data_IF_398392197903
#
_entry.id   IF_398392197903
#
_cell.length_a   1.000
_cell.length_b   1.000
_cell.length_c   1.000
_cell.angle_alpha   90.00
_cell.angle_beta   90.00
_cell.angle_gamma   90.00
#
_symmetry.space_group_name_H-M   'P 1'
#
loop_
_entity.id
_entity.type
_entity.pdbx_description
1 polymer ?
#
# COMPACT_ATOMS: atom_id res chain seq x y z
N UNK A 1 -10.52 10.21 0.22
CA UNK A 1 -11.77 9.57 0.41
C UNK A 1 -11.57 9.24 1.87
N UNK A 2 -10.67 8.48 2.58
CA UNK A 2 -10.50 8.15 4.01
C UNK A 2 -10.31 9.08 5.03
N UNK A 3 -9.49 10.16 4.43
CA UNK A 3 -8.89 11.24 5.52
C UNK A 3 -10.22 12.30 5.18
N UNK A 4 -11.53 12.20 4.56
CA UNK A 4 -12.66 13.25 4.31
C UNK A 4 -13.23 12.89 5.42
N UNK A 5 -13.70 11.26 5.74
CA UNK A 5 -14.46 10.74 7.04
C UNK A 5 -14.19 11.19 8.06
N UNK A 6 -12.84 11.66 8.74
CA UNK A 6 -12.80 12.44 9.65
C UNK A 6 -13.47 13.65 10.31
N UNK A 7 -13.90 14.16 9.36
CA UNK A 7 -14.84 15.39 9.48
C UNK A 7 -16.09 14.82 10.23
N UNK A 8 -16.44 13.52 9.98
CA UNK A 8 -17.90 12.61 9.75
C UNK A 8 -17.85 12.74 11.89
N UNK A 9 -18.91 12.99 12.37
CA UNK A 9 -19.27 12.84 14.08
C UNK A 9 -19.52 11.33 13.68
N UNK A 10 -18.30 10.93 15.81
CA UNK A 10 -18.14 9.69 15.87
C UNK A 10 -16.86 9.09 15.23
N UNK A 11 -16.60 9.37 13.49
CA UNK A 11 -15.55 9.05 12.92
C UNK A 11 -14.39 9.43 13.54
N UNK A 12 -13.34 8.57 13.49
CA UNK A 12 -11.89 9.10 14.18
C UNK A 12 -11.24 8.51 13.62
N UNK A 13 -9.84 9.07 12.63
CA UNK A 13 -8.87 8.76 12.01
C UNK A 13 -7.44 8.76 12.71
N UNK A 14 -6.69 7.87 13.36
CA UNK A 14 -5.77 7.59 14.01
C UNK A 14 -4.73 7.95 13.46
N UNK A 15 -4.63 7.89 11.53
CA UNK A 15 -3.46 8.39 11.22
C UNK A 15 -3.38 9.77 10.61
N UNK A 16 -2.44 10.58 10.94
CA UNK A 16 -2.14 11.50 10.95
C UNK A 16 -1.40 12.02 9.64
N UNK A 17 -0.91 10.89 8.96
CA UNK A 17 -0.18 11.18 7.16
C UNK A 17 -1.22 10.33 6.50
N UNK A 18 -1.86 11.59 5.89
CA UNK A 18 -2.57 10.98 4.80
C UNK A 18 -2.58 11.42 3.49
N UNK A 19 -1.38 10.85 3.04
CA UNK A 19 -0.74 11.24 1.94
C UNK A 19 -1.51 11.02 0.30
N UNK A 20 -1.99 9.88 0.22
CA UNK A 20 -2.46 9.03 -0.39
C UNK A 20 -3.37 8.30 0.04
N UNK A 21 -4.40 7.15 -0.80
CA UNK A 21 -4.55 6.00 -0.85
C UNK A 21 -4.17 4.84 -0.65
N UNK A 22 -4.41 3.96 0.21
CA UNK A 22 -2.90 2.77 0.33
C UNK A 22 -3.83 1.73 0.69
N UNK A 23 -4.10 0.45 0.67
CA UNK A 23 -4.35 -0.72 1.25
C UNK A 23 -4.41 -0.63 2.48
N UNK A 24 -3.73 0.25 3.61
CA UNK A 24 -4.08 0.18 5.24
C UNK A 24 -4.88 1.76 5.39
N UNK A 25 -4.89 2.20 4.59
CA UNK A 25 -5.72 3.25 5.14
C UNK A 25 -7.21 3.32 5.78
N UNK A 26 -7.46 2.27 5.77
CA UNK A 26 -9.16 2.08 6.66
C UNK A 26 -8.68 1.45 7.72
N UNK A 27 -7.37 0.81 8.09
CA UNK A 27 -6.86 0.11 9.37
C UNK A 27 -7.34 1.19 10.74
N UNK A 28 -6.82 2.88 10.08
CA UNK A 28 -6.83 3.71 10.68
C UNK A 28 -8.18 4.24 11.47
N UNK A 29 -9.08 3.92 10.74
CA UNK A 29 -10.58 4.56 11.04
C UNK A 29 -11.40 3.80 12.39
N UNK A 30 -11.73 4.41 12.75
CA UNK A 30 -12.59 3.89 14.05
C UNK A 30 -13.85 4.52 14.09
N UNK A 31 -14.87 4.19 14.02
CA UNK A 31 -16.07 4.71 14.55
C UNK A 31 -16.99 4.16 15.70
N UNK A 32 -17.17 5.00 16.42
CA UNK A 32 -17.92 5.28 17.67
C UNK A 32 -16.78 5.17 18.80
N UNK A 33 -15.54 4.92 18.84
CA UNK A 33 -14.34 4.20 19.60
C UNK A 33 -14.34 3.12 19.53
N UNK A 34 -15.05 2.03 18.64
CA UNK A 34 -15.26 0.70 18.57
C UNK A 34 -13.57 0.62 17.29
N UNK A 35 -13.09 -0.95 18.05
CA UNK A 35 -11.62 -1.15 17.81
C UNK A 35 -11.62 -1.11 16.10
N UNK A 36 -10.67 -0.82 15.71
CA UNK A 36 -10.70 0.00 14.25
C UNK A 36 -10.60 -1.63 13.38
N UNK A 37 -10.32 -3.12 13.86
CA UNK A 37 -10.33 -4.02 13.06
C UNK A 37 -12.31 -4.04 12.64
N UNK A 38 -12.92 -3.83 13.48
CA UNK A 38 -14.12 -4.16 13.30
C UNK A 38 -15.43 -3.57 13.02
N UNK A 39 -15.00 -2.93 11.58
CA UNK A 39 -15.83 -2.30 10.85
C UNK A 39 -15.61 -2.73 9.61
N UNK A 40 -16.88 -2.66 8.70
CA UNK A 40 -16.67 -3.28 7.29
C UNK A 40 -16.63 -1.95 6.37
N UNK A 41 -16.39 -2.35 5.26
CA UNK A 41 -16.14 -1.29 4.08
C UNK A 41 -16.45 -2.16 2.70
N UNK A 42 -17.53 -1.09 2.36
CA UNK A 42 -18.28 -2.05 1.16
C UNK A 42 -17.95 -1.00 -0.32
N UNK A 43 -18.06 -1.64 -1.62
CA UNK A 43 -18.24 -0.66 -2.40
C UNK A 43 -19.30 -1.05 -3.37
N UNK A 44 -19.93 -0.40 -3.44
CA UNK A 44 -21.47 -0.88 -4.21
C UNK A 44 -22.13 -1.98 -4.17
N UNK A 45 -21.80 -2.28 -2.27
CA UNK A 45 -22.68 -3.54 -1.55
C UNK A 45 -21.50 -4.38 -1.56
N UNK A 46 -20.49 -4.40 -2.27
CA UNK A 46 -19.67 -5.96 -1.93
C UNK A 46 -18.35 -5.21 -1.15
N UNK A 47 -18.30 -5.88 -0.02
CA UNK A 47 -17.26 -6.12 0.75
C UNK A 47 -15.61 -6.02 0.28
N UNK A 48 -14.44 -5.12 0.93
CA UNK A 48 -13.56 -4.99 0.14
C UNK A 48 -13.12 -4.82 1.50
N UNK A 49 -13.01 -5.28 2.77
CA UNK A 49 -11.90 -5.39 3.53
C UNK A 49 -11.62 -6.97 3.47
N UNK A 50 -10.38 -7.00 4.36
CA UNK A 50 -9.43 -7.95 4.44
C UNK A 50 -9.83 -8.65 5.77
N UNK A 51 -10.98 -10.15 5.86
CA UNK A 51 -11.10 -10.68 7.03
C UNK A 51 -10.00 -11.56 7.64
N UNK A 52 -8.80 -11.75 7.03
CA UNK A 52 -7.98 -11.93 7.93
C UNK A 52 -6.56 -11.62 8.48
N UNK A 53 -6.46 -10.36 7.84
CA UNK A 53 -5.30 -9.08 7.90
C UNK A 53 -5.93 -7.42 8.02
N UNK A 54 -5.59 -7.38 9.56
CA UNK A 54 -6.12 -6.49 10.81
C UNK A 54 -6.52 -5.32 9.93
N UNK A 55 -7.57 -5.50 9.29
CA UNK A 55 -9.15 -4.71 8.83
C UNK A 55 -8.44 -4.07 7.28
N UNK A 56 -7.71 -4.17 6.55
CA UNK A 56 -7.17 -3.59 5.38
C UNK A 56 -8.40 -3.21 4.30
N UNK A 57 -8.51 -2.52 3.72
CA UNK A 57 -9.14 -2.33 2.78
C UNK A 57 -8.71 -2.78 1.34
N UNK A 58 -8.11 -3.89 0.37
CA UNK A 58 -7.91 -4.27 -1.18
C UNK A 58 -7.94 -2.89 -2.15
N UNK A 59 -9.45 -2.79 -2.29
CA UNK A 59 -9.86 -2.07 -3.06
C UNK A 59 -9.61 -0.59 -2.68
N UNK A 60 -9.05 1.00 -2.90
CA UNK A 60 -9.22 1.81 -3.16
C UNK A 60 -9.64 2.80 -3.88
N UNK A 61 -10.80 3.18 -4.04
CA UNK A 61 -11.51 3.77 -5.56
C UNK A 61 -10.24 5.42 -4.98
N UNK A 62 -10.42 5.66 -6.59
CA UNK A 62 -10.07 7.12 -6.52
C UNK A 62 -10.88 8.51 -6.40
N UNK A 63 -10.66 9.49 -5.94
CA UNK A 63 -11.54 10.43 -5.59
C UNK A 63 -12.64 10.53 -6.37
N UNK A 64 -12.53 10.54 -8.01
CA UNK A 64 -13.42 11.08 -8.69
C UNK A 64 -14.32 9.84 -9.20
N UNK A 65 -14.00 8.58 -9.03
CA UNK A 65 -15.02 7.54 -8.96
C UNK A 65 -16.24 7.39 -7.81
N UNK A 66 -16.05 8.23 -6.89
CA UNK A 66 -16.94 8.02 -5.72
C UNK A 66 -18.02 9.03 -5.88
N UNK A 67 -19.06 8.64 -5.93
CA UNK A 67 -20.25 9.12 -6.13
C UNK A 67 -21.15 9.55 -4.51
N UNK A 68 -20.65 8.83 -4.21
CA UNK A 68 -21.16 8.99 -2.23
C UNK A 68 -20.67 7.86 -1.49
N UNK A 69 -20.39 8.24 -0.41
CA UNK A 69 -20.04 7.94 1.08
C UNK A 69 -20.44 7.95 1.80
N UNK A 70 -21.59 6.93 2.55
CA UNK A 70 -22.21 6.70 3.61
C UNK A 70 -21.52 5.93 4.65
N UNK A 71 -21.79 6.69 6.27
CA UNK A 71 -21.21 6.18 7.14
C UNK A 71 -22.18 5.52 7.81
N UNK A 72 -22.82 4.45 8.06
CA UNK A 72 -23.41 3.88 8.73
C UNK A 72 -22.95 3.38 10.29
N UNK A 73 -23.09 4.31 11.50
CA UNK A 73 -22.25 4.17 12.74
C UNK A 73 -23.00 3.40 13.56
N UNK A 74 -24.82 4.07 13.90
CA UNK A 74 -25.04 2.83 14.54
C UNK A 74 -26.64 2.37 14.09
N UNK A 75 -27.81 1.80 14.64
CA UNK A 75 -28.63 1.22 13.94
C UNK A 75 -28.83 0.24 12.39
N UNK A 76 -27.72 -0.64 12.62
CA UNK A 76 -27.59 -1.95 11.60
C UNK A 76 -28.81 -2.31 11.37
N UNK A 77 -29.41 -2.59 9.96
CA UNK A 77 -30.57 -3.43 9.65
C UNK A 77 -29.35 -4.96 9.64
N UNK A 78 -30.68 -5.68 9.57
CA UNK A 78 -29.76 -7.00 9.71
C UNK A 78 -28.99 -7.38 8.26
N UNK A 79 -29.34 -6.65 7.11
CA UNK A 79 -28.69 -6.91 5.81
C UNK A 79 -27.22 -6.37 6.15
N UNK A 80 -26.99 -5.89 6.89
CA UNK A 80 -25.66 -4.66 7.44
C UNK A 80 -25.06 -5.41 8.77
N UNK A 81 -25.47 -6.50 9.17
CA UNK A 81 -25.18 -7.57 10.04
C UNK A 81 -23.34 -7.65 10.09
N UNK A 82 -22.70 -8.56 10.71
CA UNK A 82 -21.41 -9.20 11.08
C UNK A 82 -20.17 -7.87 11.47
N UNK A 83 -20.17 -6.95 11.81
CA UNK A 83 -19.31 -5.32 12.18
C UNK A 83 -20.11 -5.14 13.38
N UNK A 84 -19.42 -5.27 14.36
CA UNK A 84 -19.60 -4.03 15.33
C UNK A 84 -19.33 -2.63 15.74
N UNK A 85 -18.23 -2.03 14.18
CA UNK A 85 -17.75 -0.94 14.71
C UNK A 85 -18.01 -0.16 13.97
N UNK A 86 -18.96 -0.19 12.45
CA UNK A 86 -19.53 0.18 11.74
C UNK A 86 -19.31 0.04 10.18
N UNK A 87 -20.50 0.42 9.50
CA UNK A 87 -19.97 0.15 7.69
C UNK A 87 -19.90 1.50 7.10
N UNK A 88 -18.84 1.39 6.35
CA UNK A 88 -18.44 2.16 5.51
C UNK A 88 -19.18 2.01 4.21
N UNK A 89 -20.17 2.62 3.06
CA UNK A 89 -20.59 2.55 1.99
C UNK A 89 -20.14 3.71 1.28
N UNK A 90 -19.58 2.91 0.30
CA UNK A 90 -19.17 3.61 -0.57
C UNK A 90 -20.01 3.04 -2.31
N UNK A 91 -20.48 4.55 -2.66
CA UNK A 91 -20.95 4.04 -4.19
C UNK A 91 -20.09 4.75 -5.32
N UNK A 92 -19.66 4.23 -6.33
CA UNK A 92 -19.40 4.62 -7.53
C UNK A 92 -20.13 5.47 -8.68
N UNK A 93 -19.93 6.36 -8.81
CA UNK A 93 -20.48 7.25 -10.49
C UNK A 93 -20.70 6.15 -11.32
N UNK A 94 -22.00 6.20 -11.54
CA UNK A 94 -22.45 5.40 -12.72
C UNK A 94 -22.19 6.13 -14.21
N UNK A 95 -22.15 5.84 -15.55
CA UNK A 95 -22.19 6.75 -17.15
C UNK A 95 -23.69 7.61 -16.90
N UNK A 96 -23.57 8.86 -17.45
CA UNK A 96 -24.50 9.59 -17.92
C UNK A 96 -25.54 9.45 -18.85
N UNK A 97 -26.47 10.06 -19.80
CA UNK A 97 -26.80 10.43 -20.27
C UNK A 97 -26.37 11.57 -21.23
N UNK A 98 -25.24 12.18 -20.68
CA UNK A 98 -24.70 13.50 -21.42
C UNK A 98 -23.18 13.50 -21.04
N UNK A 99 -21.86 13.58 -22.61
CA UNK A 99 -21.16 13.23 -22.26
C UNK A 99 -20.36 14.31 -21.17
N UNK A 100 -19.25 13.78 -20.15
CA UNK A 100 -19.03 14.65 -18.79
C UNK A 100 -17.47 14.03 -18.80
N UNK A 101 -16.92 14.91 -18.21
CA UNK A 101 -15.11 14.58 -17.68
C UNK A 101 -14.82 15.55 -17.08
N UNK A 102 -13.54 14.88 -16.27
CA UNK A 102 -12.59 15.53 -15.41
C UNK A 102 -11.18 15.30 -15.50
N UNK A 103 -10.83 16.61 -15.26
CA UNK A 103 -8.80 16.43 -15.30
C UNK A 103 -8.32 17.19 -13.93
N UNK A 104 -7.69 16.38 -13.11
CA UNK A 104 -7.05 17.15 -11.89
C UNK A 104 -5.21 16.53 -11.87
N UNK A 105 -4.74 18.14 -11.63
CA UNK A 105 -3.85 17.45 -10.48
C UNK A 105 -3.21 18.01 -9.26
N UNK A 106 -2.56 16.95 -8.40
CA UNK A 106 -1.95 17.72 -6.83
C UNK A 106 -0.43 17.51 -7.25
N UNK A 107 0.32 18.67 -7.06
CA UNK A 107 1.70 18.27 -7.08
C UNK A 107 1.97 18.91 -5.15
N UNK A 108 2.42 18.31 -4.30
CA UNK A 108 3.02 18.05 -3.27
C UNK A 108 4.45 18.26 -3.30
N UNK A 109 5.43 19.24 -2.28
CA UNK A 109 6.69 19.40 -2.86
C UNK A 109 7.19 20.08 -1.81
N UNK A 110 8.42 19.79 -1.01
CA UNK A 110 9.21 19.93 -0.14
C UNK A 110 9.41 21.74 0.14
N UNK A 111 9.98 22.07 -1.22
CA UNK A 111 10.04 23.28 -1.68
C UNK A 111 8.79 24.95 -1.24
N UNK A 112 7.80 23.81 -1.35
CA UNK A 112 6.39 24.80 -0.71
C UNK A 112 6.26 24.67 0.95
N UNK A 113 6.95 23.83 1.57
CA UNK A 113 6.95 23.43 2.90
C UNK A 113 8.11 24.22 3.76
N UNK A 114 7.74 24.39 4.97
CA UNK A 114 8.45 24.85 5.81
C UNK A 114 9.24 23.70 6.37
N UNK A 115 10.53 23.62 7.10
CA UNK A 115 11.46 22.99 7.81
C UNK A 115 10.54 22.09 9.34
N UNK A 116 10.92 21.17 9.63
CA UNK A 116 10.04 21.02 11.36
C UNK A 116 10.88 21.53 12.14
N UNK A 117 10.24 22.07 12.92
CA UNK A 117 10.96 22.87 14.30
C UNK A 117 11.89 21.90 14.74
N UNK A 118 11.88 21.03 15.28
CA UNK A 118 13.01 19.73 15.77
C UNK A 118 13.86 19.64 15.06
N UNK A 119 13.95 19.64 13.57
CA UNK A 119 14.63 19.55 12.67
C UNK A 119 15.80 20.94 12.41
N UNK A 120 15.26 22.05 12.59
CA UNK A 120 15.93 23.06 12.73
C UNK A 120 16.56 23.26 14.02
N UNK A 121 15.85 22.99 14.94
CA UNK A 121 16.69 22.82 16.31
C UNK A 121 18.01 22.17 16.37
N UNK A 122 17.89 21.05 15.03
CA UNK A 122 19.50 20.21 15.42
C UNK A 122 20.19 20.36 14.27
N UNK A 123 19.68 21.49 13.46
CA UNK A 123 20.82 21.87 12.16
C UNK A 123 20.74 20.50 11.06
N UNK A 124 19.66 20.03 11.00
CA UNK A 124 19.24 19.18 9.97
C UNK A 124 18.77 19.53 8.97
N UNK A 125 18.93 19.37 7.44
CA UNK A 125 18.28 19.90 6.46
C UNK A 125 16.95 19.20 6.33
N UNK A 126 15.67 19.93 5.39
CA UNK A 126 14.85 18.97 4.96
C UNK A 126 14.70 18.26 4.18
N UNK A 127 14.06 17.13 4.59
CA UNK A 127 13.94 16.16 3.94
C UNK A 127 13.18 16.35 2.52
N UNK A 128 13.85 15.65 1.51
CA UNK A 128 13.13 15.32 0.09
C UNK A 128 11.34 14.94 0.16
N UNK A 129 10.89 15.66 -0.63
CA UNK A 129 9.59 15.35 -0.39
C UNK A 129 8.68 15.50 -1.46
N UNK A 130 8.42 14.74 -2.54
CA UNK A 130 7.42 14.90 -3.68
C UNK A 130 6.62 13.86 -3.86
N UNK A 131 5.49 14.14 -3.96
CA UNK A 131 3.73 13.19 -4.14
C UNK A 131 3.36 14.16 -5.42
N UNK A 132 3.26 13.46 -6.58
CA UNK A 132 2.50 13.42 -8.03
C UNK A 132 1.26 13.09 -7.89
N UNK A 133 -0.12 13.24 -7.28
CA UNK A 133 -1.42 12.54 -7.90
C UNK A 133 -2.33 13.56 -8.83
N UNK A 134 -2.49 12.52 -9.58
CA UNK A 134 -2.73 13.37 -11.21
C UNK A 134 -3.87 12.52 -11.66
N UNK A 135 -5.17 12.43 -12.10
CA UNK A 135 -6.44 11.83 -12.40
C UNK A 135 -7.21 12.67 -13.32
N UNK A 136 -8.17 11.41 -14.10
CA UNK A 136 -9.64 11.96 -14.72
C UNK A 136 -10.13 11.03 -14.58
N UNK A 137 -11.48 11.42 -15.04
CA UNK A 137 -12.77 11.06 -15.71
C UNK A 137 -13.57 11.39 -17.08
N UNK A 138 -13.82 9.95 -17.05
CA UNK A 138 -15.09 10.31 -18.46
C UNK A 138 -16.49 9.74 -18.34
N UNK A 139 -17.23 10.18 -18.24
CA UNK A 139 -18.52 9.15 -18.18
C UNK A 139 -19.80 9.65 -19.54
N UNK A 140 -20.53 8.90 -20.04
CA UNK A 140 -21.77 9.40 -20.67
C UNK A 140 -22.27 7.75 -21.82
N UNK A 141 -22.71 8.56 -22.72
CA UNK A 141 -23.72 7.17 -23.31
C UNK A 141 -22.59 6.88 -24.28
N UNK A 142 -22.60 5.22 -24.51
CA UNK A 142 -22.13 4.51 -25.50
C UNK A 142 -22.76 4.87 -27.23
N UNK A 143 -22.34 5.00 -28.19
CA UNK A 143 -22.92 5.90 -29.51
C UNK A 143 -21.62 4.73 -30.25
N UNK A 144 -22.29 3.56 -30.91
CA UNK A 144 -22.32 2.61 -32.06
C UNK A 144 -22.51 2.92 -33.00
N UNK A 145 -22.11 3.48 -33.95
CA UNK A 145 -22.94 3.50 -35.59
C UNK A 145 -23.89 2.59 -35.88
N UNK A 146 -24.70 2.40 -36.41
CA UNK A 146 -25.75 0.89 -36.83
C UNK A 146 -26.04 0.36 -35.95
N UNK A 147 -25.56 0.46 -34.74
CA UNK A 147 -25.82 -0.99 -33.09
C UNK A 147 -26.11 -0.38 -32.44
N UNK A 148 -25.85 0.64 -31.38
CA UNK A 148 -26.37 1.45 -30.48
C UNK A 148 -26.43 3.16 -30.37
N UNK A 149 -27.16 3.69 -30.11
CA UNK A 149 -26.93 5.09 -29.59
C UNK A 149 -28.37 5.68 -28.75
N UNK A 150 -27.58 5.81 -27.39
CA UNK A 150 -27.47 5.76 -26.29
C UNK A 150 -27.79 7.40 -25.62
N UNK A 151 -27.98 8.13 -27.08
CA UNK A 151 -27.95 9.47 -26.15
C UNK A 151 -29.42 9.79 -26.32
N UNK A 152 -30.61 9.25 -27.24
CA UNK A 152 -32.04 9.64 -27.01
C UNK A 152 -32.76 9.33 -25.72
N UNK A 153 -34.15 9.59 -25.45
CA UNK A 153 -34.59 8.82 -24.48
C UNK A 153 -35.62 8.26 -24.90
N UNK A 154 -35.97 7.53 -26.18
CA UNK A 154 -36.94 6.72 -26.95
C UNK A 154 -36.48 5.36 -27.19
N UNK A 155 -35.13 5.00 -27.10
CA UNK A 155 -34.58 3.68 -28.17
C UNK A 155 -34.89 2.64 -26.39
N UNK A 156 -34.71 1.59 -27.30
CA UNK A 156 -34.87 -0.44 -26.28
C UNK A 156 -33.10 -0.38 -26.29
N UNK A 157 -32.41 -0.21 -25.36
CA UNK A 157 -31.45 -1.14 -25.18
C UNK A 157 -30.62 0.18 -25.06
N UNK A 158 -30.06 0.99 -23.59
CA UNK A 158 -29.60 1.97 -23.89
C UNK A 158 -28.27 1.31 -22.90
N UNK A 159 -26.95 2.06 -23.28
CA UNK A 159 -25.77 1.53 -22.63
C UNK A 159 -24.82 3.00 -22.01
N UNK A 160 -24.89 2.83 -20.82
CA UNK A 160 -23.71 4.22 -20.65
C UNK A 160 -22.26 3.87 -19.89
N UNK A 161 -21.35 4.30 -19.85
CA UNK A 161 -20.09 4.06 -19.92
C UNK A 161 -19.85 5.26 -18.47
N UNK A 162 -18.75 4.77 -17.22
CA UNK A 162 -18.17 5.80 -17.22
C UNK A 162 -16.58 4.70 -16.65
N UNK A 163 -15.30 5.68 -17.13
CA UNK A 163 -13.61 5.17 -16.65
C UNK A 163 -13.24 6.35 -15.83
N UNK A 164 -12.61 5.96 -14.93
CA UNK A 164 -11.58 6.83 -14.05
C UNK A 164 -10.11 6.34 -13.88
N UNK A 165 -9.34 6.90 -14.12
CA UNK A 165 -8.03 6.84 -14.03
C UNK A 165 -7.41 7.38 -13.03
N UNK A 166 -6.44 7.16 -12.27
CA UNK A 166 -5.81 8.48 -11.14
C UNK A 166 -4.05 7.36 -11.22
N UNK A 167 -3.25 8.10 -10.51
CA UNK A 167 -1.98 7.73 -10.87
C UNK A 167 -1.25 8.66 -9.81
N UNK A 168 -0.44 8.05 -8.80
CA UNK A 168 -0.01 8.70 -7.98
C UNK A 168 1.64 8.12 -7.96
N UNK A 169 2.93 9.15 -8.16
CA UNK A 169 4.07 8.97 -8.15
C UNK A 169 4.41 9.79 -6.54
N UNK A 170 4.67 9.05 -5.66
CA UNK A 170 5.68 9.43 -4.70
C UNK A 170 7.46 9.15 -4.74
N UNK A 171 7.57 10.12 -4.46
CA UNK A 171 9.28 10.09 -4.14
C UNK A 171 9.98 10.93 -2.96
N UNK A 172 9.65 10.00 -1.97
CA UNK A 172 10.23 10.39 -0.31
C UNK A 172 11.28 9.71 0.02
N UNK A 173 12.63 10.18 0.74
CA UNK A 173 13.60 9.41 1.17
C UNK A 173 13.17 8.60 2.49
N UNK A 174 12.96 7.61 2.58
CA UNK A 174 13.08 6.24 3.79
C UNK A 174 14.47 6.35 4.67
N UNK A 175 14.31 6.01 5.81
CA UNK A 175 15.45 5.85 6.17
C UNK A 175 16.42 5.18 5.78
N UNK A 176 17.75 4.93 6.01
CA UNK A 176 18.70 4.13 5.13
C UNK A 176 18.59 2.58 6.13
N UNK A 177 18.03 1.64 5.95
CA UNK A 177 17.71 0.47 6.63
C UNK A 177 19.09 -0.50 6.63
N UNK A 178 19.48 -0.95 7.53
CA UNK A 178 20.63 -1.85 8.09
C UNK A 178 20.43 -2.93 8.30
N UNK A 179 20.55 -4.13 8.30
CA UNK A 179 20.60 -5.56 8.42
C UNK A 179 21.51 -6.35 8.22
N UNK A 180 21.74 -7.52 8.87
CA UNK A 180 22.78 -8.72 8.67
C UNK A 180 22.25 -9.46 7.75
N UNK A 181 23.45 -9.50 6.35
CA UNK A 181 23.24 -10.26 5.51
C UNK A 181 24.57 -11.38 5.67
N UNK A 182 23.79 -12.89 5.54
CA UNK A 182 25.29 -13.65 5.52
C UNK A 182 26.57 -13.05 4.23
N UNK A 183 27.93 -13.06 5.04
CA UNK A 183 29.17 -13.12 4.05
C UNK A 183 29.11 -13.77 2.77
N UNK A 184 30.02 -14.17 2.45
CA UNK A 184 30.29 -14.79 1.31
C UNK A 184 31.15 -16.00 2.39
N UNK A 185 31.70 -16.26 2.66
CA UNK A 185 32.40 -17.08 4.16
C UNK A 185 31.74 -18.00 4.49
N UNK A 186 30.33 -17.33 5.32
CA UNK A 186 29.50 -17.53 6.27
C UNK A 186 28.49 -18.40 5.39
N UNK A 187 28.29 -18.18 4.11
CA UNK A 187 26.87 -19.08 3.42
C UNK A 187 27.83 -20.60 2.83
N UNK A 188 29.63 -20.22 2.74
CA UNK A 188 30.19 -21.30 2.86
C UNK A 188 29.94 -22.36 4.40
N UNK A 189 29.68 -22.11 5.27
CA UNK A 189 29.53 -22.19 6.53
C UNK A 189 31.26 -21.99 7.42
N UNK A 190 31.90 -21.07 6.55
CA UNK A 190 33.15 -20.27 7.46
C UNK A 190 32.48 -19.46 8.35
N UNK A 191 32.75 -19.31 10.02
CA UNK A 191 32.37 -17.90 10.54
C UNK A 191 33.60 -17.79 11.39
N UNK A 192 34.72 -18.06 10.43
CA UNK A 192 36.03 -17.66 11.23
C UNK A 192 35.83 -15.80 11.61
N UNK A 193 35.33 -15.31 10.95
CA UNK A 193 35.13 -13.83 10.75
C UNK A 193 33.80 -13.39 11.75
N UNK A 194 32.82 -13.97 11.95
CA UNK A 194 31.57 -13.70 12.48
C UNK A 194 31.86 -13.01 13.63
N UNK A 195 31.30 -12.08 13.81
CA UNK A 195 31.47 -10.89 15.05
C UNK A 195 30.50 -10.79 16.17
N UNK A 196 30.31 -10.32 17.46
CA UNK A 196 28.92 -10.14 17.62
C UNK A 196 29.69 -8.85 17.84
N UNK A 197 28.48 -7.59 18.61
CA UNK A 197 28.69 -6.12 18.99
C UNK A 197 29.89 -5.52 19.63
N UNK A 198 30.45 -6.48 20.35
CA UNK A 198 31.84 -6.26 20.98
C UNK A 198 32.85 -6.37 20.45
N UNK A 199 32.55 -6.58 19.12
CA UNK A 199 33.64 -6.79 18.45
C UNK A 199 34.69 -7.81 18.40
N UNK A 200 33.84 -9.25 19.32
CA UNK A 200 34.53 -10.78 19.53
C UNK A 200 34.31 -11.26 18.68
N UNK A 201 34.99 -12.76 18.40
CA UNK A 201 34.92 -13.56 17.25
C UNK A 201 33.40 -14.44 17.74
N UNK A 202 32.40 -14.49 17.48
CA UNK A 202 30.98 -15.38 17.79
C UNK A 202 31.61 -16.95 17.87
N UNK A 203 31.65 -18.01 19.01
CA UNK A 203 32.16 -19.20 18.61
C UNK A 203 30.57 -19.99 17.95
N UNK A 204 30.59 -21.12 17.29
CA UNK A 204 30.06 -21.86 16.84
C UNK A 204 30.14 -22.93 17.33
N UNK A 205 29.06 -23.60 17.99
CA UNK A 205 28.94 -24.81 18.55
C UNK A 205 28.86 -26.07 17.59
N UNK A 206 29.94 -27.12 17.84
CA UNK A 206 28.81 -28.35 17.06
C UNK A 206 27.86 -28.75 18.07
N UNK A 207 26.72 -29.09 17.76
CA UNK A 207 25.47 -29.54 18.28
C UNK A 207 25.89 -31.41 19.62
N UNK A 208 27.00 -32.05 18.62
CA UNK A 208 26.72 -33.28 18.73
C UNK A 208 28.16 -32.86 19.93
N UNK A 209 28.84 -32.22 20.33
CA UNK A 209 30.04 -32.51 21.30
C UNK A 209 29.88 -31.17 22.14
N UNK A 210 29.28 -30.21 21.92
CA UNK A 210 29.13 -29.03 23.07
C UNK A 210 30.18 -28.28 22.69
N UNK A 211 31.06 -28.55 22.17
CA UNK A 211 32.51 -27.84 21.81
C UNK A 211 32.53 -27.03 20.78
N UNK A 212 33.18 -25.85 20.44
CA UNK A 212 33.40 -24.77 19.17
C UNK A 212 34.05 -25.82 17.65
N UNK A 213 33.56 -25.37 17.02
CA UNK A 213 34.02 -25.92 15.61
C UNK A 213 35.47 -25.27 15.88
N UNK A 214 36.29 -26.40 15.66
CA UNK A 214 37.83 -26.03 15.03
C UNK A 214 37.52 -24.99 13.91
N UNK A 215 38.39 -23.70 14.12
CA UNK A 215 38.64 -22.67 12.83
C UNK A 215 37.21 -22.00 12.92
N UNK A 216 36.42 -21.97 13.66
CA UNK A 216 34.80 -21.69 13.09
C UNK A 216 34.04 -21.95 12.27
N UNK A 217 34.56 -23.19 11.56
CA UNK A 217 34.27 -23.79 10.13
C UNK A 217 33.41 -24.65 10.10
N UNK A 218 32.18 -25.12 9.59
CA UNK A 218 31.45 -26.34 9.98
C UNK A 218 31.63 -26.86 8.37
N UNK A 219 31.95 -28.34 8.52
CA UNK A 219 32.46 -29.36 8.02
C UNK A 219 31.61 -28.91 6.65
N UNK A 220 31.62 -29.31 5.20
CA UNK A 220 30.62 -29.49 4.43
C UNK A 220 29.99 -30.85 4.31
N UNK A 221 29.96 -31.69 4.84
CA UNK A 221 29.21 -32.94 5.20
C UNK A 221 28.35 -33.24 6.33
N UNK A 222 28.13 -31.30 7.02
CA UNK A 222 27.24 -31.63 8.21
C UNK A 222 26.81 -30.05 7.65
N UNK A 223 26.67 -29.93 6.24
CA UNK A 223 25.65 -28.47 6.34
C UNK A 223 24.41 -28.88 5.21
N UNK A 224 23.44 -28.57 5.40
CA UNK A 224 22.39 -29.14 4.55
C UNK A 224 22.19 -28.70 3.17
N UNK A 225 21.87 -29.31 2.33
CA UNK A 225 21.94 -28.88 0.74
C UNK A 225 20.91 -28.06 0.50
N UNK A 226 19.69 -28.27 0.74
CA UNK A 226 17.90 -27.47 0.92
C UNK A 226 18.80 -26.18 1.97
N UNK A 227 19.29 -25.85 2.91
CA UNK A 227 19.55 -24.94 3.71
C UNK A 227 20.42 -23.84 2.93
N UNK A 228 21.52 -24.25 2.27
CA UNK A 228 22.85 -24.15 1.20
C UNK A 228 22.31 -23.21 0.03
N UNK A 229 20.95 -23.87 -0.46
CA UNK A 229 20.23 -23.35 -1.45
C UNK A 229 19.32 -22.23 -0.90
N UNK A 230 18.53 -22.28 0.08
CA UNK A 230 18.10 -21.00 0.56
C UNK A 230 18.97 -19.81 1.31
N UNK A 231 19.98 -20.07 1.70
CA UNK A 231 21.22 -19.29 1.98
C UNK A 231 21.42 -18.24 0.40
N UNK A 232 21.54 -19.02 -0.41
CA UNK A 232 21.46 -18.41 -1.98
C UNK A 232 19.98 -17.01 -2.48
N UNK A 233 19.53 -17.89 -1.64
CA UNK A 233 18.17 -16.60 -1.97
C UNK A 233 18.18 -15.17 -1.50
N UNK A 234 19.34 -14.84 -0.09
CA UNK A 234 19.60 -14.05 0.24
C UNK A 234 20.73 -13.57 -0.45
N UNK A 235 20.65 -11.81 -0.04
CA UNK A 235 20.97 -10.92 -1.32
C UNK A 235 22.70 -11.40 0.05
N UNK A 236 23.93 -11.08 -0.88
CA UNK A 236 25.50 -10.91 -0.23
C UNK A 236 25.38 -9.10 0.94
N UNK A 237 26.15 -9.38 1.29
CA UNK A 237 26.63 -8.23 2.41
C UNK A 237 26.91 -7.00 1.21
N UNK A 238 26.66 -6.10 1.47
CA UNK A 238 27.75 -4.73 0.33
C UNK A 238 28.74 -4.28 1.61
N UNK A 239 28.86 -4.64 2.93
CA UNK A 239 30.44 -4.22 3.65
C UNK A 239 29.91 -3.46 4.42
N UNK A 240 28.99 -2.60 4.76
CA UNK A 240 28.77 -0.84 4.98
C UNK A 240 28.30 -1.47 6.43
N UNK A 241 29.12 -1.04 7.33
CA UNK A 241 29.11 -1.23 8.83
C UNK A 241 28.18 0.11 9.36
N UNK A 242 27.77 -0.10 10.64
CA UNK A 242 27.31 0.93 11.27
C UNK A 242 27.89 1.51 12.33
N UNK A 243 28.28 2.80 12.03
CA UNK A 243 29.32 3.58 13.17
C UNK A 243 28.66 3.60 14.24
N UNK A 244 27.60 3.62 14.70
CA UNK A 244 26.92 3.35 15.98
C UNK A 244 27.74 2.49 17.07
N UNK A 245 28.30 2.96 18.22
CA UNK A 245 28.80 2.07 19.38
C UNK A 245 27.95 1.00 19.54
N UNK A 246 28.61 -0.17 19.35
CA UNK A 246 28.00 -1.41 19.52
C UNK A 246 26.75 -1.55 18.87
N UNK A 247 26.64 -1.11 17.52
CA UNK A 247 26.32 -1.78 16.33
C UNK A 247 27.14 -2.03 15.06
N UNK A 248 28.10 -1.97 15.34
CA UNK A 248 29.19 -1.82 13.96
C UNK A 248 29.60 -3.55 13.28
N UNK A 249 29.20 -4.32 14.53
CA UNK A 249 29.41 -5.49 13.98
C UNK A 249 28.13 -6.25 13.90
N UNK A 250 27.08 -5.46 14.26
CA UNK A 250 25.69 -6.56 13.78
C UNK A 250 25.10 -5.48 13.28
N UNK A 251 25.65 -4.45 11.81
CA UNK A 251 25.11 -4.45 10.71
C UNK A 251 25.88 -4.43 9.71
N UNK A 252 26.11 -6.30 9.12
CA UNK A 252 26.99 -5.56 7.76
C UNK A 252 26.85 -5.06 6.19
N UNK A 253 25.44 -4.79 6.19
CA UNK A 253 24.84 -4.03 5.19
C UNK A 253 23.82 -3.05 5.32
N UNK A 254 24.27 -2.11 4.67
CA UNK A 254 23.04 -0.60 4.63
C UNK A 254 22.32 -0.60 2.97
N UNK A 255 21.57 -0.36 2.99
CA UNK A 255 20.85 0.34 1.48
C UNK A 255 19.83 1.30 1.71
N UNK A 256 20.10 2.31 1.00
CA UNK A 256 18.91 3.44 0.63
C UNK A 256 17.88 3.35 0.52
N UNK A 257 17.15 3.15 1.23
CA UNK A 257 15.37 3.02 1.08
C UNK A 257 14.67 4.73 0.49
N UNK A 258 14.97 5.16 -0.85
CA UNK A 258 14.31 5.68 -1.33
C UNK A 258 13.52 4.96 -1.83
N UNK A 259 12.22 4.37 -1.47
CA UNK A 259 10.58 3.93 -2.58
C UNK A 259 10.71 5.42 -3.29
N UNK A 260 11.00 4.88 -4.61
CA UNK A 260 9.60 5.26 -6.01
C UNK A 260 8.48 4.12 -5.84
N UNK A 261 7.56 4.75 -5.27
CA UNK A 261 6.26 4.46 -5.42
C UNK A 261 5.41 5.05 -6.17
N UNK A 262 4.95 3.97 -7.17
CA UNK A 262 3.85 4.63 -8.19
C UNK A 262 2.87 3.51 -7.87
N UNK A 263 1.63 4.46 -8.03
CA UNK A 263 0.55 3.56 -7.56
C UNK A 263 -0.38 4.21 -8.90
N UNK A 264 -1.58 3.22 -9.56
CA UNK A 264 -2.55 3.32 -10.72
C UNK A 264 -3.92 2.62 -10.04
N UNK A 265 -5.15 3.62 -10.35
CA UNK A 265 -5.97 2.94 -10.47
C UNK A 265 -6.64 3.38 -11.44
N UNK A 266 -7.42 1.87 -11.99
CA UNK A 266 -8.45 1.85 -12.95
C UNK A 266 -9.62 1.60 -12.28
N UNK A 267 -10.50 2.54 -12.58
CA UNK A 267 -12.05 2.25 -12.32
C UNK A 267 -12.87 2.38 -13.70
N UNK A 268 -13.36 1.13 -14.53
CA UNK A 268 -14.52 1.18 -15.14
C UNK A 268 -15.63 0.73 -14.58
N UNK A 269 -17.21 0.97 -15.61
CA UNK A 269 -18.28 0.85 -14.93
C UNK A 269 -19.08 0.83 -16.84
N UNK A 270 -19.84 -0.62 -17.06
CA UNK A 270 -20.86 -0.47 -17.88
C UNK A 270 -22.31 -0.35 -17.25
N UNK A 271 -23.10 0.19 -17.69
CA UNK A 271 -24.85 0.10 -16.92
C UNK A 271 -25.34 -0.06 -18.70
N UNK A 272 -25.79 -1.17 -18.49
CA UNK A 272 -27.09 -1.54 -19.83
C UNK A 272 -28.13 -1.57 -18.74
N UNK A 273 -29.16 -0.58 -19.80
CA UNK A 273 -30.44 -0.51 -19.66
C UNK A 273 -31.24 -1.43 -21.11
N UNK A 274 -31.46 -2.76 -20.32
CA UNK A 274 -31.92 -3.60 -21.48
C UNK A 274 -33.69 -3.06 -21.70
N UNK A 275 -34.58 -3.12 -20.66
CA UNK A 275 -35.55 -2.61 -20.72
C UNK A 275 -36.03 -2.07 -19.48
N UNK A 276 -37.17 -1.19 -19.71
CA UNK A 276 -37.79 -0.61 -18.26
C UNK A 276 -37.28 -1.40 -17.00
N UNK A 277 -37.84 -2.73 -16.92
CA UNK A 277 -37.69 -3.64 -15.90
C UNK A 277 -36.77 -4.27 -16.01
N UNK A 278 -35.38 -4.42 -16.55
CA UNK A 278 -34.34 -4.78 -16.44
C UNK A 278 -33.21 -4.32 -17.37
N UNK A 279 -31.83 -4.18 -15.77
CA UNK A 279 -30.64 -3.07 -16.12
C UNK A 279 -29.65 -3.90 -15.56
N UNK A 280 -28.12 -4.05 -16.35
CA UNK A 280 -27.60 -5.26 -15.73
C UNK A 280 -26.24 -3.82 -15.69
N UNK A 281 -25.48 -4.16 -14.72
CA UNK A 281 -24.05 -3.44 -14.33
C UNK A 281 -23.29 -4.22 -14.70
N UNK A 282 -21.83 -4.04 -15.32
CA UNK A 282 -20.56 -4.24 -15.15
C UNK A 282 -19.62 -3.37 -14.69
N UNK A 283 -18.74 -3.81 -13.62
CA UNK A 283 -17.86 -3.13 -13.16
C UNK A 283 -16.37 -3.65 -12.87
N UNK A 284 -15.61 -3.04 -13.26
CA UNK A 284 -14.18 -3.65 -13.51
C UNK A 284 -12.79 -2.66 -12.27
N UNK A 285 -12.66 -2.38 -10.81
CA UNK A 285 -11.74 -1.83 -10.52
C UNK A 285 -10.30 -2.76 -10.53
N UNK A 286 -9.13 -1.93 -11.25
CA UNK A 286 -7.82 -2.47 -10.77
C UNK A 286 -6.80 -1.53 -10.04
N UNK A 287 -6.52 -1.81 -8.87
CA UNK A 287 -5.41 -1.21 -8.31
C UNK A 287 -4.05 -2.09 -8.63
N UNK A 288 -3.09 -1.32 -8.72
CA UNK A 288 -1.58 -1.31 -8.51
C UNK A 288 -1.01 -0.53 -8.10
N UNK A 289 -0.11 -0.98 -7.43
CA UNK A 289 0.95 -0.66 -6.18
C UNK A 289 2.07 -1.23 -6.67
N UNK A 290 3.16 -0.17 -7.43
CA UNK A 290 4.41 -0.78 -7.41
C UNK A 290 5.33 0.01 -6.58
N UNK A 291 6.04 -0.38 -5.70
CA UNK A 291 7.33 -0.07 -5.46
C UNK A 291 8.63 -0.81 -5.47
N UNK A 292 9.56 0.72 -5.63
CA UNK A 292 10.86 0.96 -6.80
C UNK A 292 11.73 1.25 -5.19
N UNK A 293 12.91 0.10 -4.83
CA UNK A 293 14.24 0.63 -4.04
C UNK A 293 14.89 0.62 -4.82
N UNK A 294 16.22 1.20 -5.16
CA UNK A 294 16.89 1.74 -5.53
C UNK A 294 18.24 1.22 -4.92
N UNK A 295 19.42 0.25 -4.27
CA UNK A 295 19.83 0.32 -4.04
C UNK A 295 21.52 1.39 -4.42
N UNK A 296 21.10 2.54 -3.70
CA UNK A 296 22.42 3.75 -3.83
C UNK A 296 23.68 3.68 -3.47
N UNK A 297 24.07 2.38 -2.50
CA UNK A 297 25.20 2.04 -1.71
C UNK A 297 26.06 1.74 -2.97
#
# INVERSE_FOLDING_TARGET
MFGLMAILPGVQDTNLNRDFAQWRSAISITINGAPSQNKDVRVDGLNVVDEGGCGTAYVNLNLDAIGEVQVIANGYTAENGRNNGGLISIVTKSGTSTLKGSGWYNGRRDRFNSNDYFREASNLPKPLYRINISGYSVGGPVVIPGLIDSRGQGGSGKLYFFASQEYTDDARPTATSRANMPTALEKMGDFSQTRITNGTIQPIIDPLTGLPFPGNVIPANRISLLGQQMLNLLPTANGVLNPTAGQEWTSNSAYDLTPLHGRTNHVLRMDAVLTDKTRTAFKLVKDRDDDWSWNRI
#
